data_IF_977194116411
#
_entry.id   IF_977194116411
#
_cell.length_a   1.000
_cell.length_b   1.000
_cell.length_c   1.000
_cell.angle_alpha   90.00
_cell.angle_beta   90.00
_cell.angle_gamma   90.00
#
_symmetry.space_group_name_H-M   'P 1'
#
loop_
_entity.id
_entity.type
_entity.pdbx_description
1 polymer ?
#
# COMPACT_ATOMS: atom_id res chain seq x y z
N UNK A 1 -1.98 27.39 -2.49
CA UNK A 1 -1.09 26.78 -1.94
C UNK A 1 -1.77 25.65 -1.07
N UNK A 2 -1.41 24.30 -1.87
CA UNK A 2 -2.56 23.07 -1.68
C UNK A 2 -1.34 22.65 -0.56
N UNK A 3 -1.81 22.40 0.61
CA UNK A 3 -1.37 21.89 1.78
C UNK A 3 -1.57 20.56 1.55
N UNK A 4 -0.57 19.80 0.65
CA UNK A 4 -0.40 18.32 0.79
C UNK A 4 -0.57 18.31 1.95
N UNK A 5 -1.39 17.41 2.65
CA UNK A 5 -1.54 17.03 3.67
C UNK A 5 -0.30 15.93 4.24
N UNK A 6 1.04 16.36 4.97
CA UNK A 6 1.59 15.26 4.52
C UNK A 6 1.25 14.09 6.13
N UNK A 7 1.19 12.97 5.64
CA UNK A 7 1.00 12.11 6.36
C UNK A 7 1.87 11.04 7.13
N UNK A 8 1.43 11.17 8.82
CA UNK A 8 2.74 10.61 9.58
C UNK A 8 2.70 9.16 9.49
N UNK A 9 3.81 8.67 10.13
CA UNK A 9 4.22 7.18 10.37
C UNK A 9 2.96 6.26 11.33
N UNK A 10 2.46 6.78 11.96
CA UNK A 10 1.65 6.37 12.53
C UNK A 10 0.22 6.11 11.64
N UNK A 11 -0.20 7.39 11.03
CA UNK A 11 -1.46 7.14 10.10
C UNK A 11 -0.46 6.08 9.37
N UNK A 12 -0.16 6.02 8.47
CA UNK A 12 0.61 5.03 7.59
C UNK A 12 0.48 3.47 8.70
N UNK A 13 0.37 3.04 9.43
CA UNK A 13 0.66 2.06 10.21
C UNK A 13 -0.75 1.69 9.90
N UNK A 14 -1.77 2.35 10.46
CA UNK A 14 -3.09 2.29 10.28
C UNK A 14 -3.99 2.52 9.15
N UNK A 15 -3.53 2.83 8.10
CA UNK A 15 -3.47 3.01 6.63
C UNK A 15 -3.43 1.62 6.31
N UNK A 16 -1.97 0.58 6.42
CA UNK A 16 -1.82 -0.45 6.66
C UNK A 16 -2.49 -1.75 7.13
N UNK A 17 -2.94 -1.35 8.59
CA UNK A 17 -3.91 -2.60 8.60
C UNK A 17 -5.14 -2.61 7.90
N UNK A 18 -5.47 -1.38 7.60
CA UNK A 18 -6.66 -1.09 6.61
C UNK A 18 -6.99 -1.83 5.48
N UNK A 19 -5.84 -2.01 4.95
CA UNK A 19 -5.54 -1.98 3.34
C UNK A 19 -4.93 -3.63 3.35
N UNK A 20 -4.19 -4.21 4.61
CA UNK A 20 -4.32 -5.77 4.76
C UNK A 20 -5.53 -6.78 5.13
N UNK A 21 -6.56 -5.97 6.01
CA UNK A 21 -7.65 -6.33 6.25
C UNK A 21 -8.73 -6.51 5.14
N UNK A 22 -8.35 -5.54 4.40
CA UNK A 22 -9.38 -5.93 2.50
C UNK A 22 -8.51 -7.53 1.74
N UNK A 23 -7.62 -6.89 2.05
CA UNK A 23 -6.62 -8.33 1.00
C UNK A 23 -5.55 -9.22 1.46
N UNK A 24 -6.05 -9.67 2.27
CA UNK A 24 -5.06 -10.52 3.22
C UNK A 24 -5.34 -11.52 2.70
N UNK A 25 -6.68 -12.17 2.01
CA UNK A 25 -7.05 -13.30 1.82
C UNK A 25 -6.76 -13.53 0.63
N UNK A 26 -6.00 -12.69 -0.23
CA UNK A 26 -5.97 -12.65 -1.88
C UNK A 26 -4.36 -13.82 -1.99
N UNK A 27 -4.14 -14.41 -2.93
CA UNK A 27 -3.15 -15.44 -3.37
C UNK A 27 -2.14 -14.41 -4.27
N UNK A 28 -2.39 -13.05 -4.55
CA UNK A 28 -1.87 -12.42 -5.63
C UNK A 28 -1.23 -11.56 -4.05
N UNK A 29 -1.48 -11.37 -3.10
CA UNK A 29 -0.39 -10.54 -2.16
C UNK A 29 0.79 -11.21 -1.76
N UNK A 30 1.29 -10.23 -2.44
CA UNK A 30 3.19 -10.82 -1.52
C UNK A 30 3.54 -10.14 -0.24
N UNK A 31 2.97 -9.03 0.10
CA UNK A 31 3.48 -8.10 0.84
C UNK A 31 2.63 -6.18 0.82
N UNK A 32 2.63 -5.68 2.25
CA UNK A 32 2.13 -4.19 2.31
C UNK A 32 3.29 -4.03 3.40
N UNK A 33 3.57 -2.93 2.51
CA UNK A 33 4.70 -2.28 3.27
C UNK A 33 4.32 -0.52 3.43
N UNK A 34 4.94 -0.01 4.27
CA UNK A 34 5.38 1.36 4.60
C UNK A 34 6.48 1.96 4.03
N UNK A 35 6.19 3.11 3.04
CA UNK A 35 7.03 3.87 2.12
C UNK A 35 7.14 5.20 3.26
N UNK A 36 8.62 5.67 2.38
CA UNK A 36 8.55 7.43 2.50
C UNK A 36 8.16 7.98 1.59
N UNK A 37 7.16 9.28 1.10
CA UNK A 37 6.80 9.76 -0.01
C UNK A 37 6.64 10.73 0.50
N UNK A 38 8.16 11.36 -0.31
CA UNK A 38 8.30 13.30 -0.19
C UNK A 38 8.54 13.23 1.72
N UNK A 39 8.21 14.45 1.92
CA UNK A 39 8.02 14.37 3.46
C UNK A 39 7.35 13.65 4.45
N UNK A 40 6.06 12.60 3.88
CA UNK A 40 5.82 11.76 4.74
C UNK A 40 5.68 10.40 4.63
N UNK A 41 4.12 9.72 4.49
CA UNK A 41 4.51 8.35 4.62
C UNK A 41 3.19 7.72 3.57
N UNK A 42 3.21 6.77 2.93
CA UNK A 42 2.51 6.10 2.02
C UNK A 42 2.79 4.59 2.10
N UNK A 43 1.86 4.12 1.99
CA UNK A 43 1.30 2.37 2.01
C UNK A 43 1.53 2.04 0.40
N UNK A 44 2.29 0.72 0.50
CA UNK A 44 2.47 0.06 -0.46
C UNK A 44 1.96 -1.40 -0.78
N UNK A 45 1.37 -1.58 -1.37
CA UNK A 45 0.87 -3.03 -1.71
C UNK A 45 1.52 -3.65 -2.69
N UNK A 46 2.32 -5.36 -2.54
CA UNK A 46 2.77 -5.62 -3.43
C UNK A 46 2.12 -6.57 -3.75
N UNK A 47 1.70 -7.06 -5.30
CA UNK A 47 1.38 -7.85 -5.69
C UNK A 47 2.61 -8.92 -6.80
N UNK A 48 2.05 -10.31 -6.99
CA UNK A 48 2.58 -11.12 -7.91
C UNK A 48 1.93 -11.46 -9.04
N UNK A 49 0.79 -10.62 -9.43
CA UNK A 49 0.24 -10.38 -10.99
C UNK A 49 -0.99 -9.54 -10.29
N UNK A 50 -1.45 -9.05 -11.38
CA UNK A 50 -2.49 -7.99 -11.64
C UNK A 50 -3.89 -8.46 -10.50
N UNK A 51 -5.05 -7.92 -9.83
CA UNK A 51 -5.96 -8.46 -9.23
C UNK A 51 -6.63 -8.57 -10.17
N UNK A 52 -7.62 -9.75 -9.92
CA UNK A 52 -9.13 -9.49 -10.49
C UNK A 52 -9.68 -7.87 -10.98
N UNK A 53 -10.73 -7.96 -11.69
CA UNK A 53 -10.86 -6.43 -12.08
C UNK A 53 -12.59 -6.33 -11.22
N UNK A 54 -13.18 -7.17 -10.15
CA UNK A 54 -13.97 -6.54 -9.21
C UNK A 54 -13.19 -6.78 -8.25
N UNK A 55 -11.43 -6.55 -7.59
CA UNK A 55 -10.90 -6.61 -6.46
C UNK A 55 -10.56 -5.14 -6.72
N UNK A 56 -10.70 -3.93 -5.70
CA UNK A 56 -10.42 -2.69 -6.04
C UNK A 56 -9.25 -2.35 -4.61
N UNK A 57 -8.35 -1.71 -4.70
CA UNK A 57 -7.74 -1.13 -3.27
C UNK A 57 -7.68 -0.07 -3.57
N UNK A 58 -8.05 0.86 -2.80
CA UNK A 58 -8.43 2.08 -2.22
C UNK A 58 -7.34 2.77 -2.53
N UNK A 59 -7.21 4.40 -3.34
CA UNK A 59 -6.33 4.61 -3.62
C UNK A 59 -5.53 5.91 -2.49
N UNK A 60 -6.26 5.78 -1.25
CA UNK A 60 -6.15 6.40 -0.19
C UNK A 60 -6.88 5.69 1.09
N UNK A 61 -6.41 5.80 2.02
CA UNK A 61 -6.63 5.48 3.59
C UNK A 61 -6.43 6.10 4.41
N UNK A 62 -7.06 7.10 5.09
CA UNK A 62 -7.01 8.39 5.99
C UNK A 62 -6.11 9.29 5.96
N UNK A 63 -6.10 9.30 4.48
CA UNK A 63 -4.92 10.57 3.70
C UNK A 63 -4.09 9.92 3.48
N UNK A 64 -3.57 8.88 4.08
CA UNK A 64 -2.37 8.11 3.67
C UNK A 64 -2.32 7.66 2.16
N UNK A 65 -1.71 8.17 1.10
CA UNK A 65 -1.56 7.12 0.01
C UNK A 65 -1.42 5.91 -0.71
N UNK A 66 -2.01 5.12 -1.51
CA UNK A 66 -2.12 3.08 -1.28
C UNK A 66 -1.59 3.48 -2.41
N UNK A 67 -0.62 2.76 -2.92
CA UNK A 67 0.10 2.69 -4.25
C UNK A 67 0.31 0.98 -4.19
N UNK A 68 -0.22 0.44 -5.78
CA UNK A 68 0.03 -0.72 -5.97
C UNK A 68 1.04 -0.83 -7.35
N UNK A 69 2.20 -2.37 -6.76
CA UNK A 69 2.62 -2.45 -7.77
C UNK A 69 3.04 -3.99 -8.17
N UNK A 70 3.38 -4.20 -9.04
CA UNK A 70 3.39 -5.81 -9.47
C UNK A 70 4.85 -6.24 -9.28
N UNK A 71 5.19 -7.09 -8.35
CA UNK A 71 6.96 -7.43 -8.18
C UNK A 71 6.98 -8.84 -8.33
N UNK A 72 8.18 -9.24 -9.23
CA UNK A 72 9.09 -10.27 -9.27
C UNK A 72 9.68 -10.85 -8.12
N UNK A 73 9.58 -12.82 -8.37
CA UNK A 73 10.59 -13.06 -7.60
C UNK A 73 12.38 -12.45 -7.49
N UNK A 74 12.70 -12.37 -5.95
CA UNK A 74 14.21 -11.91 -5.99
C UNK A 74 15.17 -13.09 -5.43
N UNK A 75 16.27 -12.92 -5.81
CA UNK A 75 16.75 -13.95 -4.99
C UNK A 75 18.14 -13.05 -4.62
N UNK A 76 18.33 -13.85 -2.92
CA UNK A 76 19.70 -12.92 -1.96
C UNK A 76 20.76 -14.40 -2.13
N UNK A 77 22.11 -13.94 -2.39
CA UNK A 77 22.89 -14.61 -2.36
C UNK A 77 23.72 -14.16 -0.78
#
# INVERSE_FOLDING_TARGET
MNHKQIATKEQAREAKKEVLSKISDRPELTGVGINRSGDGYSVKVHLSQPLPKDVNIPSRVNNVVVEAEIVGTAYAF
#
